data_IF_720905395105
#
_entry.id   IF_720905395105
#
_cell.length_a   1.000
_cell.length_b   1.000
_cell.length_c   1.000
_cell.angle_alpha   90.00
_cell.angle_beta   90.00
_cell.angle_gamma   90.00
#
_symmetry.space_group_name_H-M   'P 1'
#
loop_
_entity.id
_entity.type
_entity.pdbx_description
1 polymer ?
#
# COMPACT_ATOMS: atom_id res chain seq x y z
N UNK A 1 8.21 19.29 -10.86
CA UNK A 1 7.97 18.23 -10.82
C UNK A 1 7.97 17.32 -9.48
N UNK A 2 7.84 18.00 -8.54
CA UNK A 2 8.12 17.60 -6.87
C UNK A 2 6.53 16.88 -6.51
N UNK A 3 5.33 17.80 -6.68
CA UNK A 3 4.23 16.89 -6.74
C UNK A 3 3.78 15.58 -7.37
N UNK A 4 4.25 15.61 -8.77
CA UNK A 4 3.96 14.41 -9.59
C UNK A 4 4.90 13.31 -9.46
N UNK A 5 6.14 13.43 -8.45
CA UNK A 5 7.04 12.42 -7.68
C UNK A 5 6.18 11.63 -6.25
N UNK A 6 5.99 13.24 -5.77
CA UNK A 6 5.70 12.62 -4.33
C UNK A 6 4.00 11.76 -4.60
N UNK A 7 3.15 12.21 -5.08
CA UNK A 7 1.96 11.99 -5.65
C UNK A 7 1.75 10.24 -6.49
N UNK A 8 3.33 10.28 -7.04
CA UNK A 8 3.29 8.82 -7.92
C UNK A 8 4.00 8.17 -6.70
N UNK A 9 4.79 8.28 -5.67
CA UNK A 9 5.82 7.44 -4.87
C UNK A 9 4.90 7.33 -3.43
N UNK A 10 3.74 8.50 -3.07
CA UNK A 10 2.94 8.21 -1.98
C UNK A 10 1.59 7.27 -2.09
N UNK A 11 1.26 7.17 -3.42
CA UNK A 11 0.52 5.54 -3.98
C UNK A 11 1.25 4.57 -3.62
N UNK A 12 2.34 4.32 -3.84
CA UNK A 12 2.65 2.80 -3.40
C UNK A 12 2.87 2.62 -1.85
N UNK A 13 3.23 4.17 -1.17
CA UNK A 13 3.43 3.56 0.37
C UNK A 13 2.36 3.33 0.65
N UNK A 14 1.16 3.92 0.74
CA UNK A 14 -0.18 3.91 1.35
C UNK A 14 -1.41 3.31 0.55
N UNK A 15 -0.89 2.51 -0.39
CA UNK A 15 -1.99 2.20 -1.53
C UNK A 15 -3.58 2.82 -1.82
N UNK A 16 -3.41 4.44 -1.16
CA UNK A 16 -4.45 5.10 -1.47
C UNK A 16 -5.18 4.91 -2.83
N UNK A 17 -6.58 4.47 -3.15
CA UNK A 17 -7.25 4.49 -4.26
C UNK A 17 -6.74 3.23 -4.89
N UNK A 18 -6.09 2.69 -4.59
CA UNK A 18 -5.23 0.69 -5.23
C UNK A 18 -6.49 0.04 -5.90
N UNK A 19 -7.13 -0.02 -4.07
CA UNK A 19 -8.38 -0.99 -4.50
C UNK A 19 -7.64 -2.49 -4.03
N UNK A 20 -6.19 -2.36 -3.55
CA UNK A 20 -5.57 -3.62 -2.56
C UNK A 20 -6.25 -3.28 -0.98
N UNK A 21 -5.76 -2.74 -0.43
CA UNK A 21 -6.44 -2.57 1.27
C UNK A 21 -7.73 -2.92 1.30
N UNK A 22 -8.74 -3.27 0.13
CA UNK A 22 -9.93 -3.90 0.65
C UNK A 22 -10.03 -5.18 1.08
N UNK A 23 -8.65 -6.06 0.37
CA UNK A 23 -8.63 -7.50 0.35
C UNK A 23 -8.51 -7.62 1.71
N UNK A 24 -7.53 -7.20 2.76
CA UNK A 24 -7.26 -7.40 3.84
C UNK A 24 -8.76 -6.82 4.82
N UNK A 25 -8.73 -5.73 4.63
CA UNK A 25 -10.20 -5.55 5.30
C UNK A 25 -11.28 -5.98 5.16
N UNK A 26 -11.63 -6.80 3.83
CA UNK A 26 -12.57 -8.09 3.98
C UNK A 26 -12.26 -8.98 4.83
N UNK A 27 -11.30 -9.37 4.94
CA UNK A 27 -10.92 -10.65 6.03
C UNK A 27 -11.23 -10.27 7.43
N UNK A 28 -11.68 -9.09 7.50
CA UNK A 28 -11.69 -8.87 9.29
C UNK A 28 -13.47 -9.48 9.68
N UNK A 29 -13.94 -10.04 10.54
CA UNK A 29 -14.59 -10.15 11.30
C UNK A 29 -15.23 -8.60 12.14
N UNK A 30 -16.26 -8.11 11.42
CA UNK A 30 -16.24 -6.56 11.97
C UNK A 30 -17.69 -6.76 12.03
N UNK A 31 -18.76 -6.07 13.18
CA UNK A 31 -20.09 -5.61 13.55
C UNK A 31 -20.61 -4.79 12.18
N UNK A 32 -19.62 -3.99 11.69
CA UNK A 32 -20.03 -2.41 10.75
C UNK A 32 -18.79 -2.59 9.86
N UNK A 33 -18.90 -2.36 8.54
CA UNK A 33 -18.18 -2.29 7.14
C UNK A 33 -17.47 -1.07 7.66
N UNK A 34 -18.19 0.30 8.04
CA UNK A 34 -17.57 1.61 8.34
C UNK A 34 -16.60 1.07 9.15
N UNK A 35 -16.54 0.74 10.61
CA UNK A 35 -15.60 0.39 11.47
C UNK A 35 -14.55 0.10 10.52
N UNK A 36 -14.38 -1.14 9.81
CA UNK A 36 -13.04 -1.27 9.60
C UNK A 36 -12.42 -0.57 8.12
N UNK A 37 -13.79 0.10 7.50
CA UNK A 37 -13.43 0.98 6.32
C UNK A 37 -12.30 2.40 7.37
N UNK A 38 -12.57 3.10 8.58
CA UNK A 38 -12.34 3.94 9.20
C UNK A 38 -11.09 3.57 9.67
N UNK A 39 -10.93 2.18 10.51
CA UNK A 39 -9.30 1.47 10.46
C UNK A 39 -8.09 1.62 9.02
N UNK A 40 -9.02 1.41 8.37
CA UNK A 40 -8.25 1.53 7.27
C UNK A 40 -7.17 2.80 6.56
N UNK A 41 -8.83 3.71 6.57
CA UNK A 41 -8.17 5.13 6.43
C UNK A 41 -7.07 5.61 7.24
N UNK A 42 -7.39 5.06 8.65
CA UNK A 42 -5.94 5.79 9.69
C UNK A 42 -4.69 4.88 9.22
N UNK A 43 -4.92 3.38 8.67
CA UNK A 43 -3.38 3.13 8.00
C UNK A 43 -2.45 4.20 7.21
N UNK A 44 -3.05 4.49 6.53
CA UNK A 44 -2.72 6.01 5.49
C UNK A 44 -1.71 6.92 6.22
N UNK A 45 -2.56 7.13 7.29
CA UNK A 45 -2.18 8.41 8.17
C UNK A 45 -0.45 7.79 8.79
N UNK A 46 -0.67 6.57 9.54
CA UNK A 46 0.45 6.11 10.32
C UNK A 46 2.14 5.57 8.80
N UNK A 47 1.49 5.20 7.73
CA UNK A 47 2.17 5.05 6.79
C UNK A 47 2.94 6.39 6.09
N UNK A 48 2.07 7.32 5.64
CA UNK A 48 2.46 8.32 5.06
C UNK A 48 2.93 9.66 5.99
N UNK A 49 1.79 10.07 6.87
CA UNK A 49 2.60 11.09 7.99
C UNK A 49 3.60 10.55 8.86
N UNK A 50 2.82 9.59 9.48
CA UNK A 50 4.16 9.16 10.55
C UNK A 50 5.60 8.49 9.90
N UNK A 51 5.52 7.41 9.11
CA UNK A 51 6.66 6.59 8.84
C UNK A 51 7.57 7.40 7.84
N UNK A 52 6.76 7.99 6.99
CA UNK A 52 7.55 8.34 5.51
C UNK A 52 7.86 9.73 5.68
N UNK A 53 7.46 10.36 6.55
CA UNK A 53 7.41 11.87 6.23
C UNK A 53 8.83 11.78 7.89
N UNK A 54 9.09 10.63 9.00
CA UNK A 54 10.07 10.58 9.91
C UNK A 54 11.21 10.51 8.64
N UNK A 55 10.88 9.22 7.66
CA UNK A 55 12.10 8.93 7.09
C UNK A 55 12.83 10.17 5.90
N UNK A 56 11.97 11.40 5.64
CA UNK A 56 11.94 12.15 4.56
C UNK A 56 12.78 13.09 5.44
N UNK A 57 12.32 13.46 6.74
CA UNK A 57 13.01 14.38 8.08
C UNK A 57 14.26 14.00 8.01
N UNK A 58 14.40 12.65 8.65
CA UNK A 58 15.94 11.87 8.61
C UNK A 58 16.78 12.18 7.37
N UNK A 59 16.58 12.06 6.48
CA UNK A 59 17.39 12.18 4.91
C UNK A 59 17.62 13.67 4.87
N UNK A 60 16.53 14.27 4.81
CA UNK A 60 16.68 15.92 4.63
C UNK A 60 17.67 16.73 5.92
N UNK A 61 16.87 16.26 7.38
CA UNK A 61 18.09 17.01 7.86
C UNK A 61 19.95 16.64 7.76
N UNK A 62 19.73 15.39 7.88
CA UNK A 62 21.22 14.54 7.76
C UNK A 62 22.09 15.33 6.40
N UNK A 63 21.12 15.68 5.26
CA UNK A 63 21.56 16.37 4.33
C UNK A 63 22.18 15.13 3.21
N UNK A 64 21.83 13.60 3.54
CA UNK A 64 21.87 12.35 2.89
C UNK A 64 21.25 12.07 1.63
N UNK A 65 21.08 13.15 0.69
CA UNK A 65 20.12 12.96 -0.56
C UNK A 65 21.18 13.64 -1.59
N UNK A 66 20.47 13.05 -2.89
CA UNK A 66 20.94 14.04 -4.50
C UNK A 66 19.45 14.56 -5.04
N UNK A 67 19.97 15.43 -5.72
CA UNK A 67 18.58 16.00 -6.58
C UNK A 67 19.02 16.00 -7.94
N UNK A 68 18.49 15.19 -8.91
CA UNK A 68 19.22 15.10 -10.18
C UNK A 68 18.37 16.19 -11.04
N UNK A 69 18.72 17.27 -11.98
CA UNK A 69 18.45 17.44 -12.54
C UNK A 69 17.84 17.11 -14.18
N UNK A 70 16.51 17.61 -14.46
CA UNK A 70 15.81 17.05 -15.63
C UNK A 70 16.89 17.38 -16.87
N UNK A 71 17.57 18.06 -17.11
CA UNK A 71 18.40 18.56 -18.18
C UNK A 71 19.44 17.48 -17.97
N UNK A 72 19.77 16.92 -16.75
CA UNK A 72 21.13 16.37 -16.73
C UNK A 72 22.22 17.09 -15.99
N UNK A 73 23.08 15.88 -15.40
CA UNK A 73 23.74 16.28 -14.18
C UNK A 73 22.62 16.10 -12.74
N UNK A 74 23.34 16.81 -11.57
CA UNK A 74 22.38 17.24 -10.52
C UNK A 74 22.56 18.63 -10.15
N UNK A 75 21.07 19.04 -9.14
CA UNK A 75 20.83 20.60 -8.52
C UNK A 75 21.96 20.55 -7.27
N UNK A 76 21.67 19.19 -7.00
CA UNK A 76 22.48 18.84 -5.19
C UNK A 76 23.47 17.92 -5.56
N UNK A 77 24.60 17.46 -5.09
CA UNK A 77 25.03 16.08 -5.24
C UNK A 77 25.60 16.40 -3.64
N UNK A 78 25.17 15.71 -2.61
CA UNK A 78 25.75 15.69 -1.41
C UNK A 78 26.25 14.08 -1.04
N UNK A 79 26.28 13.19 -1.60
CA UNK A 79 26.69 11.62 -2.00
C UNK A 79 27.32 10.73 -3.44
N UNK A 80 27.74 11.32 -4.09
CA UNK A 80 28.96 10.91 -5.09
C UNK A 80 28.42 9.59 -5.13
N UNK A 81 28.13 9.28 -6.06
CA UNK A 81 27.70 7.89 -6.52
C UNK A 81 26.64 6.94 -5.59
N UNK A 82 25.87 7.51 -4.90
CA UNK A 82 24.71 6.52 -4.34
C UNK A 82 23.68 6.77 -5.16
N UNK A 83 22.86 5.22 -5.57
CA UNK A 83 21.77 5.46 -6.05
C UNK A 83 20.74 5.81 -5.21
N UNK A 84 19.09 6.23 -6.16
CA UNK A 84 17.98 6.51 -5.32
C UNK A 84 17.59 5.53 -4.93
N UNK A 85 17.00 6.00 -3.35
CA UNK A 85 16.12 4.83 -2.71
C UNK A 85 16.81 4.22 -1.46
N UNK A 86 16.58 3.21 -1.04
CA UNK A 86 17.38 2.76 0.43
C UNK A 86 18.68 3.19 0.89
N UNK A 87 19.34 3.33 -0.61
CA UNK A 87 20.76 4.05 0.04
C UNK A 87 20.90 5.27 0.87
N UNK A 88 20.06 5.98 0.59
CA UNK A 88 19.59 7.26 1.43
C UNK A 88 19.65 7.57 2.73
N UNK A 89 18.26 6.34 2.92
CA UNK A 89 18.36 6.13 4.08
C UNK A 89 19.24 5.47 4.95
N UNK A 90 20.11 4.41 4.44
CA UNK A 90 21.21 3.84 4.71
C UNK A 90 22.13 4.89 5.16
N UNK A 91 22.29 5.62 4.68
CA UNK A 91 23.58 7.07 4.41
C UNK A 91 23.25 8.01 5.78
N UNK A 92 21.61 8.25 5.84
CA UNK A 92 21.13 9.07 6.52
C UNK A 92 21.43 8.16 8.09
N UNK A 93 20.73 7.32 8.39
CA UNK A 93 20.97 6.41 9.59
C UNK A 93 22.69 6.03 10.21
N UNK A 94 23.25 5.98 9.15
CA UNK A 94 24.68 6.06 9.30
C UNK A 94 25.57 7.08 10.12
N UNK A 95 24.84 8.74 9.76
CA UNK A 95 25.44 9.87 9.97
C UNK A 95 25.71 9.94 11.80
N UNK A 96 24.30 9.51 12.37
CA UNK A 96 24.50 9.08 13.37
C UNK A 96 24.46 8.33 14.28
N UNK A 97 24.33 6.84 13.87
CA UNK A 97 24.46 5.37 14.06
C UNK A 97 25.87 4.74 13.37
N UNK A 98 27.49 5.18 13.14
CA UNK A 98 28.19 4.98 12.13
C UNK A 98 28.40 3.10 12.36
N UNK A 99 28.07 2.59 13.41
CA UNK A 99 28.42 1.50 13.54
C UNK A 99 27.22 0.26 13.15
N UNK A 100 25.65 0.72 13.36
CA UNK A 100 24.98 0.26 13.43
C UNK A 100 23.92 0.25 12.02
N UNK A 101 23.88 1.56 11.53
CA UNK A 101 22.84 1.94 10.54
C UNK A 101 22.72 1.19 9.11
N UNK A 102 24.26 0.73 8.99
CA UNK A 102 23.52 -0.27 7.89
C UNK A 102 23.30 -1.69 7.81
N UNK A 103 23.52 -2.26 9.27
CA UNK A 103 22.89 -3.60 9.37
C UNK A 103 21.31 -3.02 9.83
N UNK A 104 21.54 -1.70 10.50
CA UNK A 104 19.72 -1.72 10.89
C UNK A 104 18.69 -1.57 9.59
N UNK A 105 19.37 -0.54 8.79
CA UNK A 105 18.73 -0.44 7.25
C UNK A 105 18.25 -2.01 6.57
N UNK A 106 19.52 -2.87 6.52
CA UNK A 106 19.10 -4.00 6.02
C UNK A 106 18.17 -4.62 6.60
N UNK A 107 18.48 -4.89 8.07
CA UNK A 107 17.49 -5.91 8.69
C UNK A 107 16.12 -5.15 8.90
N UNK A 108 15.74 -3.87 9.06
CA UNK A 108 14.72 -3.70 8.70
C UNK A 108 13.58 -3.37 7.19
N UNK A 109 14.83 -3.59 6.11
CA UNK A 109 14.29 -4.06 4.92
C UNK A 109 14.24 -5.11 4.50
N UNK A 110 14.31 -6.51 5.18
CA UNK A 110 14.12 -7.19 5.23
C UNK A 110 12.46 -7.81 5.58
N UNK A 111 11.87 -7.37 6.89
CA UNK A 111 10.64 -7.28 7.03
C UNK A 111 9.48 -6.27 6.43
N UNK A 112 10.38 -5.45 6.08
CA UNK A 112 9.49 -4.63 4.95
C UNK A 112 8.95 -4.99 3.64
N UNK A 113 9.84 -5.33 3.43
CA UNK A 113 10.05 -6.30 2.28
C UNK A 113 8.99 -7.48 2.21
N UNK A 114 9.27 -8.40 2.90
CA UNK A 114 8.78 -9.56 3.72
C UNK A 114 7.43 -9.69 3.71
N UNK A 115 7.09 -8.54 4.13
CA UNK A 115 5.60 -8.51 4.78
C UNK A 115 4.54 -8.13 4.00
N UNK A 116 5.32 -7.41 2.47
CA UNK A 116 5.27 -6.60 1.33
C UNK A 116 4.89 -8.19 0.84
N UNK A 117 5.25 -9.11 -0.04
CA UNK A 117 5.47 -9.85 -0.41
C UNK A 117 4.71 -10.43 0.19
N UNK A 118 4.14 -11.00 1.10
CA UNK A 118 2.92 -11.88 1.92
C UNK A 118 1.77 -11.09 1.50
N UNK A 119 1.73 -9.98 1.76
CA UNK A 119 0.20 -9.65 1.37
C UNK A 119 -0.49 -9.28 -0.26
N UNK A 120 0.68 -9.08 -0.96
CA UNK A 120 0.99 -9.06 -2.60
C UNK A 120 0.36 -10.47 -2.48
N UNK A 121 0.82 -11.42 -2.23
CA UNK A 121 0.46 -13.11 -2.46
C UNK A 121 -0.93 -13.33 -1.84
N UNK A 122 -1.47 -12.76 -0.99
CA UNK A 122 -2.70 -12.38 -0.30
C UNK A 122 -3.76 -12.37 -1.29
N UNK A 123 -3.43 -10.87 -1.42
CA UNK A 123 -4.00 -10.33 -2.86
C UNK A 123 -4.56 -10.79 -4.03
N UNK A 124 -3.43 -11.52 -4.66
CA UNK A 124 -3.18 -12.73 -5.89
C UNK A 124 -3.82 -13.81 -5.11
N UNK A 125 -3.80 -14.18 -4.69
CA UNK A 125 -4.81 -15.44 -3.98
C UNK A 125 -5.89 -15.48 -4.09
N UNK A 126 -6.41 -14.04 -3.36
CA UNK A 126 -7.92 -13.96 -3.42
C UNK A 126 -8.45 -13.51 -4.61
N UNK A 127 -7.72 -12.63 -5.73
CA UNK A 127 -7.82 -12.45 -7.10
C UNK A 127 -8.07 -13.75 -7.93
N UNK A 128 -7.04 -14.58 -7.55
CA UNK A 128 -7.63 -15.50 -8.41
C UNK A 128 -8.56 -16.79 -7.83
N UNK A 129 -9.38 -16.91 -6.35
CA UNK A 129 -9.99 -17.66 -5.76
C UNK A 129 -11.22 -17.06 -6.57
N UNK A 130 -11.35 -15.82 -6.79
CA UNK A 130 -12.60 -15.20 -7.69
C UNK A 130 -12.54 -15.56 -9.03
N UNK A 131 -11.33 -15.47 -9.63
CA UNK A 131 -11.74 -15.58 -11.01
C UNK A 131 -11.74 -17.00 -11.39
N UNK A 132 -10.93 -17.93 -10.75
CA UNK A 132 -10.88 -19.60 -10.82
C UNK A 132 -12.64 -20.21 -9.62
N UNK A 133 -13.74 -19.62 -10.36
CA UNK A 133 -14.73 -20.75 -9.57
C UNK A 133 -14.86 -21.84 -9.70
N UNK A 134 -13.80 -23.17 -9.94
CA UNK A 134 -13.76 -24.32 -9.96
C UNK A 134 -12.58 -24.64 -8.83
N UNK A 135 -11.80 -23.55 -8.41
CA UNK A 135 -10.80 -24.07 -7.22
C UNK A 135 -9.78 -24.82 -7.39
N UNK A 136 -9.36 -24.82 -8.73
CA UNK A 136 -8.02 -25.51 -9.36
C UNK A 136 -6.96 -25.48 -8.25
N UNK A 137 -6.38 -26.67 -7.62
CA UNK A 137 -5.04 -26.31 -6.99
C UNK A 137 -4.16 -25.83 -8.08
N UNK A 138 -3.91 -26.65 -9.23
CA UNK A 138 -3.00 -26.03 -9.99
C UNK A 138 -3.00 -24.42 -10.61
N UNK A 139 -3.61 -24.16 -10.26
CA UNK A 139 -3.93 -22.66 -10.79
C UNK A 139 -2.83 -21.53 -9.36
N UNK A 140 -3.78 -22.24 -8.40
CA UNK A 140 -2.79 -22.16 -6.73
C UNK A 140 -1.07 -22.09 -6.87
N UNK A 141 -1.11 -23.42 -7.09
CA UNK A 141 0.58 -23.94 -7.12
C UNK A 141 1.39 -22.99 -8.14
N UNK A 142 0.96 -22.45 -9.25
CA UNK A 142 1.08 -22.00 -10.68
C UNK A 142 1.45 -20.76 -9.89
N UNK A 143 0.39 -19.90 -9.34
CA UNK A 143 0.89 -18.61 -8.64
C UNK A 143 1.89 -18.65 -7.61
N UNK A 144 1.90 -19.56 -6.92
CA UNK A 144 2.90 -19.22 -5.80
C UNK A 144 4.29 -19.20 -6.57
N UNK A 145 4.60 -20.42 -7.56
CA UNK A 145 5.68 -20.61 -7.92
C UNK A 145 6.11 -19.43 -8.77
N UNK A 146 4.81 -18.60 -9.40
CA UNK A 146 5.30 -17.59 -10.61
C UNK A 146 6.10 -16.42 -9.54
N UNK A 147 4.90 -15.94 -7.85
CA UNK A 147 5.70 -14.84 -7.45
C UNK A 147 7.21 -15.49 -6.50
N UNK A 148 7.49 -16.66 -6.44
CA UNK A 148 8.75 -16.94 -5.95
C UNK A 148 10.00 -17.17 -6.95
N UNK A 149 9.48 -17.16 -8.04
CA UNK A 149 10.62 -16.77 -9.28
C UNK A 149 10.55 -15.47 -9.53
N UNK A 150 8.97 -14.46 -9.74
CA UNK A 150 9.20 -13.52 -9.80
C UNK A 150 10.18 -12.36 -8.27
N UNK A 151 9.94 -12.62 -7.26
CA UNK A 151 11.22 -12.48 -6.05
C UNK A 151 12.30 -12.31 -6.33
N UNK A 152 12.75 -13.69 -7.03
CA UNK A 152 14.27 -14.31 -7.20
C UNK A 152 14.45 -13.21 -8.71
N UNK A 153 13.95 -12.84 -9.72
CA UNK A 153 14.03 -12.67 -10.51
C UNK A 153 14.00 -11.06 -10.24
N UNK A 154 13.73 -10.55 -9.12
CA UNK A 154 13.64 -8.96 -8.94
C UNK A 154 14.98 -8.88 -8.06
N UNK A 155 16.05 -9.79 -7.45
CA UNK A 155 17.42 -9.37 -7.20
C UNK A 155 18.47 -9.98 -8.32
N UNK A 156 18.50 -9.56 -9.67
CA UNK A 156 19.03 -9.95 -10.48
C UNK A 156 18.70 -8.79 -11.44
N UNK A 157 17.83 -8.34 -11.54
CA UNK A 157 17.06 -7.14 -12.65
C UNK A 157 17.59 -5.33 -11.30
N UNK A 158 17.26 -4.92 -12.48
CA UNK A 158 17.62 -3.73 -12.19
C UNK A 158 16.40 -3.02 -11.71
N UNK A 159 16.34 -1.94 -10.73
CA UNK A 159 15.18 -1.33 -10.01
C UNK A 159 14.51 -0.67 -10.32
N UNK A 160 14.90 -0.11 -11.69
CA UNK A 160 14.39 0.53 -12.62
C UNK A 160 13.26 0.11 -13.27
N UNK A 161 13.45 -1.04 -13.90
CA UNK A 161 12.72 -2.08 -14.71
C UNK A 161 11.23 -2.34 -13.87
N UNK A 162 11.90 -3.19 -12.93
CA UNK A 162 10.74 -3.23 -11.81
C UNK A 162 10.12 -2.09 -11.74
N UNK A 163 10.49 -0.91 -11.32
CA UNK A 163 9.63 0.33 -11.13
C UNK A 163 8.61 0.41 -12.18
N UNK A 164 8.84 0.53 -13.47
CA UNK A 164 8.43 0.45 -14.60
C UNK A 164 7.40 -0.40 -14.59
N UNK A 165 7.61 -1.41 -14.52
CA UNK A 165 6.17 -2.43 -14.69
C UNK A 165 5.26 -2.28 -13.72
N UNK A 166 5.37 -1.89 -12.14
CA UNK A 166 4.53 -1.57 -10.76
C UNK A 166 3.91 -0.28 -11.73
N UNK A 167 4.71 0.64 -12.38
CA UNK A 167 4.21 2.01 -12.38
C UNK A 167 2.61 1.48 -12.89
N UNK A 168 2.61 0.78 -14.24
CA UNK A 168 1.71 0.79 -15.02
C UNK A 168 0.92 0.06 -14.21
N UNK A 169 1.16 -1.52 -13.74
CA UNK A 169 0.55 -2.23 -12.70
C UNK A 169 -0.56 -1.15 -11.58
N UNK A 170 0.03 -0.54 -11.01
CA UNK A 170 -0.43 0.49 -10.38
C UNK A 170 -1.54 1.60 -10.69
N UNK A 171 -1.17 1.84 -11.92
CA UNK A 171 -1.62 2.73 -12.51
C UNK A 171 -2.93 2.40 -13.30
N UNK A 172 -3.29 0.97 -13.28
CA UNK A 172 -4.35 0.37 -13.77
C UNK A 172 -5.10 -0.26 -13.01
N UNK A 173 -4.49 -0.64 -12.25
CA UNK A 173 -5.44 -0.58 -10.81
C UNK A 173 -6.08 0.34 -10.32
N UNK A 174 -5.43 1.63 -9.71
CA UNK A 174 -5.72 2.94 -9.04
C UNK A 174 -7.48 3.02 -10.17
N UNK A 175 -6.87 2.89 -11.49
CA UNK A 175 -7.96 3.46 -12.59
C UNK A 175 -9.59 3.32 -11.88
N UNK A 176 -8.92 1.96 -12.12
CA UNK A 176 -10.24 0.75 -12.22
C UNK A 176 -11.30 0.94 -11.14
N UNK A 177 -10.57 1.21 -9.65
CA UNK A 177 -10.67 0.61 -8.49
C UNK A 177 -11.51 3.18 -8.50
N UNK A 178 -10.55 3.31 -8.89
CA UNK A 178 -11.43 4.86 -8.66
C UNK A 178 -12.79 4.63 -9.12
N UNK A 179 -13.42 4.36 -10.47
CA UNK A 179 -13.97 3.89 -10.87
C UNK A 179 -15.03 3.36 -10.34
N UNK A 180 -15.01 2.37 -10.12
CA UNK A 180 -15.72 1.29 -9.17
C UNK A 180 -15.83 2.13 -7.51
N UNK A 181 -15.45 3.08 -6.76
CA UNK A 181 -15.79 3.96 -5.76
C UNK A 181 -16.97 5.15 -6.26
N UNK A 182 -16.84 5.50 -7.38
CA UNK A 182 -17.66 6.73 -8.14
C UNK A 182 -19.21 5.73 -8.05
N UNK A 183 -18.97 5.07 -8.71
CA UNK A 183 -19.94 4.07 -8.75
C UNK A 183 -20.73 3.27 -7.21
N UNK A 184 -20.61 2.87 -6.51
CA UNK A 184 -20.44 2.40 -5.04
C UNK A 184 -20.84 3.70 -3.99
N UNK A 185 -20.33 5.03 -4.72
CA UNK A 185 -20.45 6.13 -3.46
C UNK A 185 -22.01 6.18 -2.79
N UNK A 186 -23.14 5.96 -3.44
CA UNK A 186 -24.54 5.73 -2.80
C UNK A 186 -24.71 4.72 -1.28
N UNK A 187 -24.16 3.66 -2.01
CA UNK A 187 -24.07 2.57 -0.54
C UNK A 187 -23.04 2.82 0.56
N UNK A 188 -22.00 3.43 0.21
CA UNK A 188 -20.99 3.70 1.28
C UNK A 188 -21.66 4.73 1.72
N UNK A 189 -21.80 5.97 1.52
CA UNK A 189 -22.44 7.02 1.95
C UNK A 189 -23.85 6.70 2.91
N UNK A 190 -24.44 5.70 2.41
CA UNK A 190 -25.40 5.36 3.00
C UNK A 190 -25.22 4.88 4.73
N UNK A 191 -24.08 3.77 4.36
CA UNK A 191 -23.76 2.88 5.35
C UNK A 191 -23.24 3.99 6.55
N UNK A 192 -21.91 5.03 5.72
CA UNK A 192 -21.52 5.47 6.53
C UNK A 192 -22.81 7.06 7.43
N UNK A 193 -23.85 6.84 7.07
CA UNK A 193 -24.31 8.09 7.69
C UNK A 193 -25.27 6.75 8.79
N UNK A 194 -25.79 5.67 8.36
CA UNK A 194 -26.36 4.88 9.61
C UNK A 194 -25.10 4.77 10.63
N UNK A 195 -24.16 4.20 10.67
CA UNK A 195 -23.14 4.03 11.28
C UNK A 195 -22.74 4.88 12.46
N UNK A 196 -22.99 6.55 11.70
CA UNK A 196 -22.93 7.97 12.47
C UNK A 196 -23.97 8.16 13.06
N UNK A 197 -25.27 7.46 13.24
CA UNK A 197 -26.26 7.65 13.60
C UNK A 197 -26.46 6.87 15.07
N UNK A 198 -25.88 5.74 14.45
CA UNK A 198 -26.17 4.76 15.73
C UNK A 198 -24.62 5.02 16.68
N UNK A 199 -23.96 5.71 16.18
CA UNK A 199 -22.68 6.36 17.44
C UNK A 199 -23.72 7.53 18.01
N UNK A 200 -24.39 8.50 17.46
CA UNK A 200 -24.93 9.39 18.05
C UNK A 200 -25.71 8.88 18.96
N UNK A 201 -26.76 8.13 18.53
CA UNK A 201 -28.11 7.08 19.97
C UNK A 201 -27.29 7.03 21.14
N UNK A 202 -25.79 6.74 21.20
CA UNK A 202 -24.86 6.13 22.10
C UNK A 202 -24.34 4.68 21.91
N UNK A 203 -24.70 3.91 20.56
CA UNK A 203 -24.59 2.81 20.37
C UNK A 203 -22.42 2.37 20.14
N UNK A 204 -22.62 1.93 21.46
CA UNK A 204 -20.77 2.05 21.23
C UNK A 204 -20.11 0.93 20.33
N UNK A 205 -21.16 -0.41 19.99
CA UNK A 205 -20.85 -0.90 18.62
C UNK A 205 -22.32 -0.70 17.69
N UNK A 206 -21.48 -0.05 16.84
CA UNK A 206 -22.83 -0.25 16.00
C UNK A 206 -22.60 -1.42 14.84
N UNK A 207 -24.24 -1.88 14.69
CA UNK A 207 -24.46 -2.71 14.18
C UNK A 207 -25.22 -2.80 12.86
N UNK A 208 -24.30 -3.33 11.23
CA UNK A 208 -24.95 -3.12 10.35
C UNK A 208 -26.42 -4.29 10.08
N UNK A 209 -27.20 -3.62 9.18
CA UNK A 209 -27.79 -4.21 8.59
C UNK A 209 -28.36 -3.46 7.43
N UNK A 210 -27.83 -4.46 5.92
CA UNK A 210 -27.97 -4.51 4.88
C UNK A 210 -29.18 -4.74 4.06
N UNK A 211 -30.58 -5.11 4.80
CA UNK A 211 -31.93 -4.73 4.21
C UNK A 211 -32.66 -4.07 4.74
N UNK A 212 -32.26 -3.40 6.32
CA UNK A 212 -32.68 -1.85 6.27
C UNK A 212 -32.17 -0.70 5.90
N UNK A 213 -30.77 -0.43 5.30
CA UNK A 213 -30.78 0.38 4.66
C UNK A 213 -30.93 -0.24 2.97
N UNK A 214 -31.44 -1.30 2.08
CA UNK A 214 -31.79 -1.43 1.08
C UNK A 214 -30.83 -1.63 0.22
N UNK A 215 -29.60 -1.81 0.97
CA UNK A 215 -28.12 -2.75 -0.24
C UNK A 215 -28.60 -3.80 -0.40
N UNK A 216 -28.06 -3.83 -1.74
CA UNK A 216 -28.22 -5.12 -2.52
C UNK A 216 -26.90 -5.88 -2.64
N UNK A 217 -26.81 -7.04 -3.06
CA UNK A 217 -25.35 -8.00 -3.07
C UNK A 217 -24.75 -8.36 -1.80
N UNK A 218 -25.01 -8.12 -0.76
CA UNK A 218 -24.12 -8.29 0.44
C UNK A 218 -24.36 -9.80 1.40
N UNK A 219 -24.32 -10.82 0.71
CA UNK A 219 -24.41 -12.21 1.04
C UNK A 219 -23.85 -12.36 2.65
N UNK A 220 -22.89 -11.65 3.12
CA UNK A 220 -22.39 -11.57 4.16
C UNK A 220 -23.30 -10.89 5.46
N UNK A 221 -24.00 -10.00 5.18
CA UNK A 221 -24.48 -9.13 5.40
C UNK A 221 -25.72 -9.21 5.89
N UNK A 222 -26.75 -10.52 5.39
CA UNK A 222 -28.08 -10.51 6.05
C UNK A 222 -29.35 -10.02 6.98
#
# INVERSE_FOLDING_TARGET
MAIAWGVKRGIYSNEAGQGTAPHAAAAAEVKHPVSQGLVQAFSVYVDTLFVCSATAFMILITGQYNVINPEGGFLVENIPGAQIGAEYTQSAVNTEFPALGAGFVAFSLLFFAFTTIMAYYYIAETNLSYLDKKGSKWALWALRLLLLISAFYGTIKTAESAWTLGDIGVGIMAWLNVIAIILLRKPALLALKDYQTQRKQGSEEPVFDAKALGIKNTEVWE
#
